data_IF_817331557073
#
_entry.id   IF_817331557073
#
_cell.length_a   1.000
_cell.length_b   1.000
_cell.length_c   1.000
_cell.angle_alpha   90.00
_cell.angle_beta   90.00
_cell.angle_gamma   90.00
#
_symmetry.space_group_name_H-M   'P 1'
#
loop_
_entity.id
_entity.type
_entity.pdbx_description
1 polymer ?
#
# COMPACT_ATOMS: atom_id res chain seq x y z
N UNK A 1 10.62 0.71 12.59
CA UNK A 1 11.05 -0.64 13.13
C UNK A 1 10.86 -1.42 11.95
N UNK A 2 9.70 -1.33 10.85
CA UNK A 2 9.67 -1.79 9.46
C UNK A 2 10.68 -1.81 7.90
N UNK A 3 11.89 -2.66 8.00
CA UNK A 3 12.41 -2.08 6.96
C UNK A 3 11.57 -3.54 6.43
N UNK A 4 10.75 -3.69 5.62
CA UNK A 4 9.69 -5.00 4.75
C UNK A 4 10.93 -5.90 4.28
N UNK A 5 12.11 -5.52 3.81
CA UNK A 5 12.97 -6.49 3.09
C UNK A 5 13.94 -7.06 4.10
N UNK A 6 13.70 -7.05 6.18
CA UNK A 6 14.31 -7.41 6.43
C UNK A 6 14.28 -9.27 6.32
N UNK A 7 15.34 -9.83 6.65
CA UNK A 7 15.47 -10.96 6.84
C UNK A 7 15.25 -11.93 8.32
N UNK A 8 14.88 -12.39 8.47
CA UNK A 8 14.34 -13.21 9.81
C UNK A 8 15.27 -13.33 10.83
N UNK A 9 16.42 -13.63 10.40
CA UNK A 9 17.83 -13.19 11.25
C UNK A 9 18.21 -12.15 11.45
N UNK A 10 18.32 -10.80 10.56
CA UNK A 10 18.09 -9.48 11.02
C UNK A 10 17.23 -9.34 11.89
N UNK A 11 16.22 -9.66 11.41
CA UNK A 11 14.79 -9.48 12.64
C UNK A 11 14.71 -9.41 13.86
N UNK A 12 15.20 -10.33 14.39
CA UNK A 12 15.73 -11.47 15.26
C UNK A 12 16.83 -10.43 16.40
N UNK A 13 18.05 -10.72 15.42
CA UNK A 13 19.09 -9.42 16.02
C UNK A 13 18.41 -8.12 16.13
N UNK A 14 17.84 -7.51 15.69
CA UNK A 14 17.46 -6.22 15.68
C UNK A 14 16.42 -6.04 17.17
N UNK A 15 15.52 -6.90 17.22
CA UNK A 15 14.38 -6.83 18.17
C UNK A 15 15.36 -7.44 19.53
N UNK A 16 16.30 -8.17 19.63
CA UNK A 16 16.59 -9.12 20.42
C UNK A 16 15.97 -10.58 20.81
N UNK A 17 15.03 -10.82 19.66
CA UNK A 17 13.91 -12.08 19.79
C UNK A 17 14.35 -13.20 19.20
N UNK A 18 14.45 -14.64 19.55
CA UNK A 18 13.89 -16.03 18.72
C UNK A 18 14.13 -15.55 17.56
N UNK A 19 15.20 -16.32 16.73
CA UNK A 19 15.06 -16.80 15.19
C UNK A 19 13.22 -17.01 14.85
N UNK A 20 12.66 -18.05 16.13
CA UNK A 20 11.35 -18.40 15.38
C UNK A 20 10.18 -17.66 15.75
N UNK A 21 10.16 -16.86 16.56
CA UNK A 21 9.55 -15.22 16.93
C UNK A 21 9.56 -14.32 15.81
N UNK A 22 10.98 -13.97 14.85
CA UNK A 22 10.74 -13.37 13.98
C UNK A 22 10.55 -13.70 12.82
N UNK A 23 10.71 -14.88 12.44
CA UNK A 23 10.02 -15.60 11.58
C UNK A 23 8.34 -15.84 11.26
N UNK A 24 7.31 -16.16 12.76
CA UNK A 24 6.25 -16.01 12.49
C UNK A 24 6.14 -14.75 12.50
N UNK A 25 6.57 -13.34 12.90
CA UNK A 25 6.07 -11.96 12.34
C UNK A 25 6.19 -11.91 11.30
N UNK A 26 7.12 -12.12 10.37
CA UNK A 26 7.69 -11.76 8.91
C UNK A 26 6.80 -12.23 8.13
N UNK A 27 5.78 -13.97 8.46
CA UNK A 27 4.79 -14.64 8.07
C UNK A 27 3.57 -14.01 7.83
N UNK A 28 3.20 -13.44 9.04
CA UNK A 28 1.93 -12.26 9.22
C UNK A 28 1.84 -11.31 8.65
N UNK A 29 3.45 -10.60 7.92
CA UNK A 29 3.48 -9.05 7.54
C UNK A 29 3.64 -10.15 5.95
N UNK A 30 4.08 -10.94 5.48
CA UNK A 30 4.17 -11.34 4.35
C UNK A 30 3.23 -11.81 3.37
N UNK A 31 3.14 -12.24 2.17
CA UNK A 31 2.20 -13.06 1.09
C UNK A 31 2.84 -13.29 0.16
N UNK A 32 3.11 -14.57 -0.33
CA UNK A 32 3.34 -14.73 -1.86
C UNK A 32 3.03 -14.10 -2.66
N UNK A 33 2.93 -13.79 -4.20
CA UNK A 33 2.26 -13.52 -5.01
C UNK A 33 1.43 -14.08 -5.61
N UNK A 34 1.32 -15.79 -5.08
CA UNK A 34 0.69 -17.16 -5.67
C UNK A 34 -0.52 -16.84 -4.96
N UNK A 35 -0.70 -16.68 -3.45
CA UNK A 35 -1.42 -16.37 -2.47
C UNK A 35 -2.30 -15.34 -2.29
N UNK A 36 -1.91 -14.50 -2.80
CA UNK A 36 -1.85 -13.20 -3.57
C UNK A 36 -3.49 -13.12 -4.35
N UNK A 37 -2.96 -13.72 -5.61
CA UNK A 37 -3.62 -14.14 -6.45
C UNK A 37 -4.78 -14.73 -6.05
N UNK A 38 -5.02 -16.09 -5.50
CA UNK A 38 -6.26 -16.64 -4.92
C UNK A 38 -7.12 -15.75 -4.21
N UNK A 39 -6.29 -14.69 -3.08
CA UNK A 39 -6.51 -13.33 -2.49
C UNK A 39 -8.03 -12.89 -3.29
N UNK A 40 -7.31 -12.39 -3.95
CA UNK A 40 -7.98 -11.35 -4.92
C UNK A 40 -9.15 -11.74 -5.39
N UNK A 41 -9.23 -13.47 -5.80
CA UNK A 41 -10.52 -13.84 -6.63
C UNK A 41 -11.51 -13.70 -5.08
N UNK A 42 -11.54 -14.14 -4.27
CA UNK A 42 -12.61 -13.93 -2.92
C UNK A 42 -13.17 -12.45 -3.40
N UNK A 43 -14.38 -12.17 -2.68
CA UNK A 43 -15.51 -11.78 -3.30
C UNK A 43 -15.09 -10.43 -1.80
N UNK A 44 -15.38 -8.98 -2.08
CA UNK A 44 -15.51 -8.31 -0.55
C UNK A 44 -16.34 -8.41 0.12
N UNK A 45 -16.18 -8.19 1.56
CA UNK A 45 -16.94 -9.31 2.39
C UNK A 45 -18.43 -7.88 2.35
N UNK A 46 -19.38 -8.45 2.57
CA UNK A 46 -20.56 -7.76 2.56
C UNK A 46 -20.74 -6.65 3.39
N UNK A 47 -20.40 -6.70 4.84
CA UNK A 47 -20.32 -6.17 5.81
C UNK A 47 -18.43 -5.51 5.69
N UNK A 48 -18.32 -4.20 6.01
CA UNK A 48 -16.89 -3.46 6.36
C UNK A 48 -17.05 -3.11 7.68
N UNK A 49 -16.14 -2.95 7.78
CA UNK A 49 -15.85 -2.13 9.58
C UNK A 49 -15.93 -0.76 9.25
N UNK A 50 -15.27 -0.28 8.22
CA UNK A 50 -15.06 1.30 8.17
C UNK A 50 -16.44 1.82 6.95
N UNK A 51 -16.18 2.99 7.44
CA UNK A 51 -17.46 3.56 6.10
C UNK A 51 -16.52 4.39 5.33
N UNK A 52 -15.71 4.91 5.84
CA UNK A 52 -14.38 5.98 5.02
C UNK A 52 -13.18 5.19 5.33
N UNK A 53 -12.26 4.83 4.33
CA UNK A 53 -10.90 4.22 3.95
C UNK A 53 -9.84 5.54 3.62
N UNK A 54 -8.69 5.63 3.74
CA UNK A 54 -8.34 6.53 3.00
C UNK A 54 -6.99 5.45 2.53
N UNK A 55 -6.36 5.91 1.54
CA UNK A 55 -4.98 5.19 1.04
C UNK A 55 -4.18 6.38 0.40
N UNK A 56 -2.30 6.04 0.34
CA UNK A 56 -2.14 6.88 -0.58
C UNK A 56 -1.24 6.53 -1.25
N UNK A 57 -0.44 6.38 -2.36
CA UNK A 57 0.71 5.82 -3.26
C UNK A 57 1.06 7.05 -4.57
N UNK A 58 1.88 6.35 -5.26
CA UNK A 58 2.37 7.29 -6.85
C UNK A 58 1.48 6.48 -8.12
N UNK A 59 1.33 5.15 -7.61
CA UNK A 59 1.03 4.55 -8.12
C UNK A 59 1.25 4.39 -9.72
N UNK A 60 2.62 4.62 -10.06
CA UNK A 60 3.79 4.88 -11.20
C UNK A 60 3.33 3.39 -12.12
N UNK A 61 3.85 2.46 -11.60
CA UNK A 61 3.56 1.09 -11.97
C UNK A 61 2.53 0.30 -11.32
N UNK A 62 1.80 0.11 -11.74
CA UNK A 62 0.52 -1.34 -10.93
C UNK A 62 1.08 -2.40 -10.72
N UNK A 63 0.97 -2.87 -9.82
CA UNK A 63 1.78 -4.31 -9.45
C UNK A 63 0.94 -4.85 -8.21
N UNK A 64 0.91 -6.49 -7.74
CA UNK A 64 0.16 -6.65 -6.48
C UNK A 64 0.63 -6.00 -5.01
N UNK A 65 1.91 -5.29 -4.99
CA UNK A 65 1.99 -4.93 -3.64
C UNK A 65 0.94 -3.46 -3.36
N UNK A 66 0.71 -2.76 -4.66
CA UNK A 66 -0.45 -1.64 -4.93
C UNK A 66 -1.84 -2.51 -5.13
N UNK A 67 -1.92 -3.47 -5.96
CA UNK A 67 -3.52 -4.62 -5.42
C UNK A 67 -3.82 -4.71 -4.15
N UNK A 68 -2.68 -5.16 -3.41
CA UNK A 68 -2.58 -5.51 -2.17
C UNK A 68 -3.00 -4.57 -1.17
N UNK A 69 -2.86 -3.46 -1.64
CA UNK A 69 -3.01 -1.90 -0.36
C UNK A 69 -4.65 -1.49 -0.97
N UNK A 70 -4.75 -1.60 -1.97
CA UNK A 70 -5.87 -1.33 -2.34
C UNK A 70 -7.10 -2.45 -1.95
N UNK A 71 -6.82 -3.43 -2.18
CA UNK A 71 -8.01 -4.85 -1.65
C UNK A 71 -7.98 -4.86 -0.05
N UNK A 72 -6.69 -4.22 0.69
CA UNK A 72 -7.00 -3.83 1.85
C UNK A 72 -8.04 -3.26 2.41
N UNK A 73 -7.85 -1.94 1.82
CA UNK A 73 -9.09 -0.83 1.79
C UNK A 73 -10.06 -1.14 1.74
N UNK A 74 -10.52 -1.84 0.30
CA UNK A 74 -11.87 -2.17 -0.27
C UNK A 74 -12.44 -3.78 0.68
N UNK A 75 -11.63 -4.11 1.39
CA UNK A 75 -12.03 -5.29 2.54
C UNK A 75 -12.57 -4.54 3.69
N UNK A 76 -12.06 -3.13 3.61
CA UNK A 76 -12.46 -2.70 4.78
C UNK A 76 -13.48 -1.67 5.23
N UNK A 77 -13.33 -0.74 4.00
CA UNK A 77 -14.26 0.40 3.95
C UNK A 77 -15.38 0.54 3.05
N UNK A 78 -16.24 1.21 3.31
CA UNK A 78 -17.38 0.96 2.42
C UNK A 78 -17.23 1.74 0.85
N UNK A 79 -16.26 2.76 1.68
CA UNK A 79 -16.02 4.00 0.23
C UNK A 79 -14.49 4.38 0.48
N UNK A 80 -13.50 4.25 -0.11
CA UNK A 80 -12.12 4.61 -0.55
C UNK A 80 -12.05 5.75 -1.17
N UNK A 81 -11.23 6.71 -0.40
CA UNK A 81 -10.35 7.79 -0.86
C UNK A 81 -8.68 6.94 -1.37
N UNK A 82 -8.62 7.20 -2.61
CA UNK A 82 -7.35 7.03 -3.12
C UNK A 82 -6.36 8.61 -3.33
N UNK A 83 -5.53 8.80 -2.68
CA UNK A 83 -4.34 9.91 -2.77
C UNK A 83 -3.88 9.10 -3.51
N UNK A 84 -3.21 9.85 -4.81
CA UNK A 84 -2.48 9.62 -5.84
C UNK A 84 -1.62 10.99 -6.03
N UNK A 85 -0.19 10.82 -5.53
CA UNK A 85 0.85 11.69 -5.63
C UNK A 85 1.24 12.65 -6.97
N UNK A 86 1.10 14.43 -6.87
CA UNK A 86 1.35 14.74 -7.92
C UNK A 86 2.67 14.54 -8.66
N UNK A 87 2.99 14.74 -9.67
CA UNK A 87 4.26 14.97 -10.39
C UNK A 87 5.63 15.85 -9.83
N UNK A 88 4.92 16.74 -9.15
CA UNK A 88 6.15 17.66 -8.05
C UNK A 88 6.25 17.03 -6.79
N UNK A 89 5.08 16.22 -6.49
CA UNK A 89 5.53 15.37 -5.19
C UNK A 89 6.19 14.01 -5.59
N UNK A 90 5.92 13.66 -6.66
CA UNK A 90 6.32 12.44 -7.06
C UNK A 90 8.50 12.39 -7.52
N UNK A 91 8.49 13.89 -7.86
CA UNK A 91 9.89 13.89 -8.33
C UNK A 91 10.73 14.19 -6.59
N UNK A 92 10.14 14.57 -5.88
CA UNK A 92 10.33 15.18 -4.92
C UNK A 92 10.94 13.93 -3.65
N UNK A 93 10.15 12.81 -4.28
CA UNK A 93 9.98 11.73 -3.27
C UNK A 93 11.59 10.67 -3.81
N UNK A 94 12.56 11.28 -5.29
CA UNK A 94 13.59 10.82 -5.61
C UNK A 94 13.34 9.31 -5.53
N UNK A 95 12.94 9.01 -6.72
CA UNK A 95 12.23 7.50 -7.02
C UNK A 95 13.67 7.43 -8.26
N UNK A 96 14.43 6.03 -7.70
CA UNK A 96 15.02 5.46 -9.00
C UNK A 96 15.02 5.62 -9.83
N UNK A 97 13.93 5.52 -10.79
CA UNK A 97 13.20 5.98 -12.20
C UNK A 97 12.43 7.27 -12.42
N UNK A 98 11.97 7.70 -13.95
CA UNK A 98 11.33 8.57 -13.82
C UNK A 98 9.87 7.77 -13.90
N UNK A 99 9.04 8.52 -13.16
CA UNK A 99 8.05 8.32 -12.97
C UNK A 99 6.76 8.78 -13.83
N UNK A 100 5.73 7.99 -14.46
CA UNK A 100 4.78 8.70 -15.23
C UNK A 100 3.89 9.63 -15.28
N UNK A 101 3.29 10.42 -16.19
CA UNK A 101 2.75 11.96 -15.45
C UNK A 101 1.58 11.65 -14.71
N UNK A 102 1.09 12.24 -13.85
CA UNK A 102 -0.34 11.88 -13.11
C UNK A 102 -1.15 11.66 -13.67
N UNK A 103 -1.58 11.96 -14.55
CA UNK A 103 -3.16 11.47 -15.54
C UNK A 103 -2.55 10.63 -16.33
N UNK A 104 -1.66 9.87 -16.59
CA UNK A 104 -1.15 8.56 -16.77
C UNK A 104 -1.50 7.55 -15.86
N UNK A 105 -1.26 7.83 -14.29
CA UNK A 105 -0.98 7.11 -13.64
C UNK A 105 -2.50 6.99 -12.92
N UNK A 106 -3.29 7.99 -12.81
CA UNK A 106 -4.84 8.16 -12.99
C UNK A 106 -5.33 7.03 -13.23
N UNK A 107 -5.45 7.28 -15.10
CA UNK A 107 -5.70 6.24 -16.25
C UNK A 107 -5.79 4.99 -15.49
N UNK A 108 -4.58 4.75 -15.39
CA UNK A 108 -3.85 3.37 -14.97
C UNK A 108 -4.90 2.66 -13.68
N UNK A 109 -4.53 3.66 -12.85
CA UNK A 109 -5.12 3.35 -11.54
C UNK A 109 -6.75 3.20 -11.91
N UNK A 110 -7.39 3.85 -12.64
CA UNK A 110 -9.01 3.76 -13.29
C UNK A 110 -9.43 2.77 -13.64
N UNK A 111 -8.83 2.35 -14.64
CA UNK A 111 -8.47 0.86 -15.55
C UNK A 111 -8.33 -0.36 -14.27
N UNK A 112 -7.52 -0.37 -13.58
CA UNK A 112 -7.78 -1.64 -12.41
C UNK A 112 -8.73 -1.06 -11.63
N UNK A 113 -9.18 -0.43 -11.10
CA UNK A 113 -10.33 -0.25 -10.23
C UNK A 113 -11.72 -0.70 -11.11
N UNK A 114 -11.70 -0.29 -11.91
CA UNK A 114 -12.63 -0.89 -13.37
C UNK A 114 -12.70 -2.20 -13.12
N UNK A 115 -11.52 -3.01 -13.80
CA UNK A 115 -11.26 -4.13 -13.45
C UNK A 115 -12.06 -5.10 -12.58
N UNK A 116 -11.67 -4.45 -11.02
CA UNK A 116 -12.23 -5.71 -10.06
C UNK A 116 -13.31 -4.82 -9.54
N UNK A 117 -13.97 -3.85 -10.23
CA UNK A 117 -15.77 -3.31 -9.55
C UNK A 117 -15.07 -2.36 -8.58
N UNK A 118 -14.58 -2.03 -8.10
CA UNK A 118 -13.97 -1.16 -6.75
C UNK A 118 -14.41 -0.30 -7.48
N UNK A 119 -14.10 0.69 -8.38
CA UNK A 119 -14.91 2.08 -9.30
C UNK A 119 -15.46 3.34 -8.50
N UNK A 120 -16.81 2.29 -8.12
CA UNK A 120 -17.95 3.06 -7.49
C UNK A 120 -17.77 3.44 -6.10
N UNK A 121 -16.78 3.10 -5.25
CA UNK A 121 -16.73 3.16 -4.10
C UNK A 121 -15.40 3.94 -3.97
N UNK A 122 -14.52 4.05 -4.98
CA UNK A 122 -13.21 4.71 -4.96
C UNK A 122 -13.66 6.20 -5.49
N UNK A 123 -12.92 6.69 -4.80
CA UNK A 123 -12.66 8.72 -4.58
C UNK A 123 -11.32 8.67 -4.46
N UNK A 124 -10.92 9.26 -5.76
CA UNK A 124 -9.45 9.73 -6.64
C UNK A 124 -8.96 11.09 -6.40
N UNK A 125 -8.07 11.33 -5.41
CA UNK A 125 -7.49 12.52 -5.21
C UNK A 125 -6.02 13.08 -5.31
N UNK A 126 -5.77 13.93 -5.60
CA UNK A 126 -4.20 14.50 -6.05
C UNK A 126 -3.66 14.83 -4.62
N UNK A 127 -2.36 14.43 -4.60
CA UNK A 127 -1.68 15.10 -3.56
C UNK A 127 -0.23 15.58 -3.99
N UNK A 128 -0.91 16.86 -3.31
CA UNK A 128 0.66 17.89 -3.29
C UNK A 128 1.63 17.88 -2.15
N UNK A 129 1.21 17.12 -1.17
CA UNK A 129 1.90 16.80 -0.40
C UNK A 129 1.82 15.30 0.25
N UNK A 130 2.43 15.24 1.77
CA UNK A 130 2.70 13.32 2.01
C UNK A 130 1.39 13.41 2.52
N UNK A 131 0.78 14.55 3.21
CA UNK A 131 -0.35 14.00 4.09
C UNK A 131 -2.07 13.80 3.12
N UNK A 132 -2.04 15.49 2.50
CA UNK A 132 -3.27 15.05 1.86
C UNK A 132 -4.79 15.06 2.75
N UNK A 133 -5.77 14.25 2.47
CA UNK A 133 -7.26 14.26 2.94
C UNK A 133 -7.28 13.91 4.10
N UNK A 134 -5.77 13.12 5.18
CA UNK A 134 -5.45 12.49 6.10
C UNK A 134 -5.55 13.18 7.15
N UNK A 135 -5.23 14.33 6.77
CA UNK A 135 -5.28 15.53 8.02
C UNK A 135 -6.31 16.59 8.17
N UNK A 136 -7.02 16.44 6.69
CA UNK A 136 -7.92 17.44 6.99
C UNK A 136 -9.33 16.39 6.75
N UNK A 137 -10.01 15.97 6.46
CA UNK A 137 -11.30 15.01 5.84
C UNK A 137 -11.38 14.09 7.55
N UNK A 138 -12.07 15.19 8.31
CA UNK A 138 -12.69 14.34 9.68
C UNK A 138 -13.41 13.23 9.52
N UNK A 139 -13.84 13.11 8.52
CA UNK A 139 -15.12 11.61 7.83
C UNK A 139 -14.18 10.16 7.49
N UNK A 140 -12.81 10.77 7.65
CA UNK A 140 -11.94 9.72 7.69
C UNK A 140 -12.00 8.70 8.92
N UNK A 141 -11.89 7.20 8.73
CA UNK A 141 -12.03 6.67 10.31
C UNK A 141 -10.72 5.48 10.15
N UNK A 142 -10.12 5.23 9.16
CA UNK A 142 -8.97 4.33 9.13
C UNK A 142 -8.04 4.68 8.18
N UNK A 143 -7.20 4.04 7.49
CA UNK A 143 -5.93 4.46 6.91
C UNK A 143 -5.28 3.21 6.57
N UNK A 144 -5.31 2.27 4.93
CA UNK A 144 -4.83 1.32 4.97
C UNK A 144 -3.15 1.50 4.46
N UNK A 145 -2.35 1.25 4.75
CA UNK A 145 -0.88 1.25 4.93
C UNK A 145 0.01 -0.15 4.30
N UNK A 146 0.89 0.63 3.45
CA UNK A 146 2.32 -0.10 3.13
C UNK A 146 2.97 -0.35 4.79
N UNK A 147 3.42 -1.66 5.05
CA UNK A 147 4.84 -1.68 5.81
C UNK A 147 5.76 -1.08 5.65
N UNK A 148 6.01 -0.16 4.37
CA UNK A 148 6.74 0.92 4.63
C UNK A 148 6.39 2.42 4.85
N UNK A 149 5.08 2.27 4.67
CA UNK A 149 4.33 3.74 5.03
C UNK A 149 3.83 4.01 6.15
N UNK A 150 3.88 2.74 7.02
CA UNK A 150 3.46 2.77 8.21
C UNK A 150 3.42 3.75 9.66
N UNK A 151 4.77 4.07 9.77
CA UNK A 151 5.72 5.40 10.38
C UNK A 151 4.82 6.57 9.88
N UNK A 152 4.39 6.73 8.63
CA UNK A 152 3.67 8.25 8.78
C UNK A 152 2.47 8.25 9.34
N UNK A 153 1.89 7.36 9.67
CA UNK A 153 0.51 7.43 10.46
C UNK A 153 0.65 8.12 11.66
N UNK A 154 1.87 7.76 12.36
CA UNK A 154 1.89 8.16 13.54
C UNK A 154 1.99 9.89 13.57
N UNK A 155 2.67 10.28 12.50
CA UNK A 155 3.04 11.93 12.05
C UNK A 155 1.11 12.15 11.57
N UNK A 156 0.32 11.80 10.88
CA UNK A 156 -0.86 12.05 10.10
C UNK A 156 -1.59 11.95 11.87
N UNK A 157 -1.81 11.15 12.41
CA UNK A 157 -3.15 11.27 13.81
C UNK A 157 -2.16 12.36 14.86
N UNK A 158 -1.11 12.60 15.22
CA UNK A 158 -0.64 13.65 15.45
C UNK A 158 -1.11 15.31 15.24
N UNK A 159 -0.91 15.44 13.86
CA UNK A 159 -1.61 16.71 13.39
C UNK A 159 -3.01 16.27 13.37
N UNK A 160 -3.92 15.85 13.13
CA UNK A 160 -5.34 15.39 13.36
C UNK A 160 -5.28 15.86 14.87
N UNK A 161 -4.53 15.21 16.04
CA UNK A 161 -4.95 15.61 17.27
C UNK A 161 -4.85 16.97 17.20
N UNK A 162 -4.06 17.93 16.91
CA UNK A 162 -3.67 19.16 16.91
C UNK A 162 -5.24 20.07 16.61
N UNK A 163 -5.86 19.14 15.26
CA UNK A 163 -6.79 20.01 14.82
C UNK A 163 -8.49 19.44 15.91
N UNK A 164 -8.02 18.70 16.98
CA UNK A 164 -9.11 18.32 17.53
C UNK A 164 -10.14 16.84 16.05
N UNK A 165 -9.72 16.32 15.96
CA UNK A 165 -9.96 15.13 14.35
C UNK A 165 -9.74 13.79 15.51
N UNK A 166 -10.62 12.71 15.42
CA UNK A 166 -10.07 11.37 15.82
C UNK A 166 -9.43 10.82 14.93
N UNK A 167 -8.15 10.32 15.70
CA UNK A 167 -6.97 9.26 14.78
C UNK A 167 -7.57 8.48 13.99
N UNK A 168 -6.80 7.85 13.28
CA UNK A 168 -7.45 6.92 11.98
C UNK A 168 -6.68 5.94 12.83
N UNK A 169 -7.85 4.85 12.74
CA UNK A 169 -7.39 3.38 12.74
C UNK A 169 -6.43 3.23 11.62
N UNK A 170 -4.86 2.38 12.28
CA UNK A 170 -4.22 1.74 10.94
C UNK A 170 -4.78 0.40 10.29
N UNK A 171 -4.95 0.12 9.21
CA UNK A 171 -4.79 -1.12 8.64
C UNK A 171 -3.29 -1.39 7.79
N UNK A 172 -3.02 -2.31 8.55
CA UNK A 172 -1.89 -2.75 7.24
C UNK A 172 -1.78 -3.35 6.37
N UNK A 173 -1.73 -3.74 5.19
CA UNK A 173 -1.33 -4.57 4.13
C UNK A 173 -0.25 -5.88 4.09
N UNK A 174 -0.61 -6.55 3.99
CA UNK A 174 1.19 -7.98 3.54
C UNK A 174 1.41 -7.32 2.25
N UNK A 175 2.80 -7.64 2.82
CA UNK A 175 4.34 -7.22 1.82
C UNK A 175 3.85 -8.06 0.65
N UNK A 176 3.70 -8.28 -0.47
CA UNK A 176 3.44 -8.87 -1.25
C UNK A 176 5.12 -9.21 -1.88
N UNK A 177 5.88 -10.88 -2.34
CA UNK A 177 6.91 -11.04 -2.52
C UNK A 177 6.45 -11.76 -3.77
N UNK A 178 7.90 -11.82 -4.66
CA UNK A 178 7.94 -12.28 -5.88
C UNK A 178 8.34 -14.02 -5.60
N UNK A 179 8.55 -14.36 -6.71
CA UNK A 179 9.03 -15.76 -6.73
C UNK A 179 10.39 -16.21 -6.07
N UNK A 180 11.27 -14.92 -5.92
CA UNK A 180 12.80 -15.03 -5.14
C UNK A 180 12.40 -14.45 -3.77
N UNK A 181 11.31 -14.68 -3.34
CA UNK A 181 10.95 -14.08 -1.97
C UNK A 181 11.42 -12.35 -1.78
N UNK A 182 11.72 -11.90 -2.90
CA UNK A 182 12.21 -10.52 -2.21
C UNK A 182 10.23 -9.87 -2.90
N UNK A 183 10.26 -8.36 -2.10
CA UNK A 183 9.04 -7.65 -2.28
C UNK A 183 8.85 -7.41 -3.99
N UNK A 184 7.92 -7.25 -4.20
CA UNK A 184 7.24 -6.44 -5.74
C UNK A 184 7.84 -5.30 -5.70
N UNK A 185 8.09 -4.43 -6.19
CA UNK A 185 8.55 -2.67 -6.37
C UNK A 185 8.17 -2.69 -7.72
N UNK A 186 7.95 -1.34 -7.98
CA UNK A 186 7.78 -0.96 -9.38
C UNK A 186 9.67 -0.86 -10.13
N UNK A 187 10.27 -0.50 -8.86
CA UNK A 187 11.70 -0.16 -9.19
C UNK A 187 12.41 -2.02 -10.39
N UNK A 188 11.92 -3.20 -9.40
CA UNK A 188 12.47 -4.07 -9.34
C UNK A 188 11.68 -4.46 -11.08
N UNK A 189 10.51 -4.02 -11.16
CA UNK A 189 9.64 -4.38 -12.83
C UNK A 189 10.56 -3.56 -13.71
N UNK A 190 10.72 -2.00 -13.29
CA UNK A 190 11.85 -1.42 -14.28
C UNK A 190 12.80 -1.74 -14.74
N UNK A 191 13.50 -2.62 -13.84
CA UNK A 191 14.71 -2.90 -13.99
C UNK A 191 14.77 -4.41 -14.71
N UNK A 192 13.50 -5.04 -14.90
CA UNK A 192 13.08 -6.25 -15.50
C UNK A 192 13.90 -7.83 -14.69
N UNK A 193 13.59 -6.99 -13.69
CA UNK A 193 13.83 -8.36 -12.26
C UNK A 193 12.59 -9.41 -12.19
N UNK A 194 11.88 -8.62 -12.00
CA UNK A 194 10.12 -9.04 -11.88
C UNK A 194 8.99 -9.00 -13.20
N UNK A 195 8.28 -9.65 -12.81
CA UNK A 195 6.89 -8.95 -13.49
C UNK A 195 5.99 -8.44 -12.60
N UNK A 196 5.01 -7.36 -13.08
CA UNK A 196 3.97 -6.78 -12.18
C UNK A 196 3.18 -7.88 -10.91
N UNK A 197 3.05 -8.82 -11.38
CA UNK A 197 2.10 -10.19 -10.63
C UNK A 197 3.59 -10.70 -10.03
N UNK A 198 4.82 -10.63 -9.75
CA UNK A 198 6.39 -10.81 -9.01
C UNK A 198 6.53 -12.31 -9.86
N UNK A 199 6.36 -12.80 -11.53
CA UNK A 199 7.15 -13.67 -11.70
C UNK A 199 8.36 -13.15 -12.32
N UNK A 200 9.54 -13.98 -12.41
CA UNK A 200 11.02 -14.02 -12.43
C UNK A 200 11.20 -13.78 -14.02
N UNK A 201 11.57 -12.45 -14.35
CA UNK A 201 11.79 -12.38 -16.14
C UNK A 201 13.48 -13.29 -16.05
N UNK A 202 13.03 -14.34 -16.59
CA UNK A 202 14.47 -14.81 -17.56
C UNK A 202 14.70 -14.41 -18.13
N UNK A 203 16.32 -14.18 -18.54
CA UNK A 203 17.33 -13.74 -18.95
C UNK A 203 17.46 -15.02 -19.66
#
# INVERSE_FOLDING_TARGET
MNEPSISAEELSVRLGMPLGEAMVILDELRMYAVDFEEELKNPLPVERKYNRVCLGGTFDTIHYGHLALLLTAFRNGKKVTIGVTSDELAKKLKKAHEVKPYSERVSNLKSVLEKYGWIDDAMIVKLDDPYGPSVTDALLEAIAVSPFTVFRVSEINAIRAESLMKPLDVIECPLILAEDGKPISSSRIIKGEVTPEGRLVRS
#
